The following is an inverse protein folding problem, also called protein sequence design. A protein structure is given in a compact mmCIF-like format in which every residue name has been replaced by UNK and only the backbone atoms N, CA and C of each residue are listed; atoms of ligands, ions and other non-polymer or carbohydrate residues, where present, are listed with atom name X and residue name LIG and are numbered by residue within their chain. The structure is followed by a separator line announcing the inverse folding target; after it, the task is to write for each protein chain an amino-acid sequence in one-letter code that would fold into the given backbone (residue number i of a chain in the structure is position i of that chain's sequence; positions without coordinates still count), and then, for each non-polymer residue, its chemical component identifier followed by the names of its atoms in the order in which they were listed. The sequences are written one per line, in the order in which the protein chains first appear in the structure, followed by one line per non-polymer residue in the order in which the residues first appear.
data_IF_870161454942
#
_entry.id   IF_870161454942
#
_cell.length_a   1.000
_cell.length_b   1.000
_cell.length_c   1.000
_cell.angle_alpha   90.00
_cell.angle_beta   90.00
_cell.angle_gamma   90.00
#
_symmetry.space_group_name_H-M   'P 1'
#
loop_
_entity.id
_entity.type
_entity.pdbx_description
1 polymer ?
#
# COMPACT_ATOMS: atom_id res chain seq x y z
N UNK A 1 -11.66 9.17 -23.99
CA UNK A 1 -12.29 8.52 -22.86
C UNK A 1 -13.65 8.51 -22.45
N UNK A 2 -14.29 7.47 -22.40
CA UNK A 2 -15.45 7.40 -22.36
C UNK A 2 -16.28 7.03 -20.91
N UNK A 3 -15.49 6.68 -20.20
CA UNK A 3 -15.31 6.44 -18.62
C UNK A 3 -14.45 6.22 -17.82
N UNK A 4 -14.12 6.73 -16.55
CA UNK A 4 -13.09 6.27 -15.59
C UNK A 4 -13.38 5.51 -14.42
N UNK A 5 -13.07 4.28 -14.41
CA UNK A 5 -13.24 3.23 -13.08
C UNK A 5 -12.81 4.10 -11.93
N UNK A 6 -13.55 3.73 -10.47
CA UNK A 6 -12.72 3.96 -9.20
C UNK A 6 -10.91 3.95 -9.27
N UNK A 7 -10.93 4.10 -8.56
CA UNK A 7 -9.48 4.21 -8.09
C UNK A 7 -9.27 3.03 -7.84
N UNK A 8 -8.01 2.47 -7.31
CA UNK A 8 -7.86 0.82 -6.95
C UNK A 8 -7.42 1.86 -5.76
N UNK A 9 -7.39 0.96 -4.44
CA UNK A 9 -6.48 1.31 -2.92
C UNK A 9 -4.95 1.02 -3.72
N UNK A 10 -4.78 1.94 -3.12
CA UNK A 10 -3.12 1.89 -2.72
C UNK A 10 -2.06 0.60 -2.34
N UNK A 11 -0.98 0.55 -2.90
CA UNK A 11 -0.09 -0.58 -2.34
C UNK A 11 0.15 -0.77 -0.95
N UNK A 12 0.47 -1.59 -0.89
CA UNK A 12 0.90 -1.94 0.69
C UNK A 12 2.53 -2.65 0.97
N UNK A 13 3.16 -2.27 2.49
CA UNK A 13 4.02 -2.53 2.75
C UNK A 13 3.67 -3.85 3.32
N UNK A 14 4.13 -5.24 3.58
CA UNK A 14 3.38 -6.48 4.34
C UNK A 14 5.28 -6.62 4.96
N UNK A 15 4.79 -6.43 6.03
CA UNK A 15 6.01 -7.66 6.77
C UNK A 15 5.54 -9.30 7.59
N UNK A 16 6.56 -9.60 7.22
CA UNK A 16 7.14 -11.14 7.87
C UNK A 16 6.26 -11.00 9.03
N UNK A 17 5.21 -12.39 9.32
CA UNK A 17 4.74 -12.94 10.87
C UNK A 17 5.68 -12.87 11.76
N UNK A 18 7.09 -12.91 11.67
CA UNK A 18 7.81 -13.62 12.83
C UNK A 18 8.80 -12.05 12.73
N UNK A 19 8.99 -11.33 11.87
CA UNK A 19 10.00 -10.07 12.50
C UNK A 19 9.37 -9.51 13.90
N UNK A 20 10.72 -9.24 14.89
CA UNK A 20 10.77 -8.41 16.10
C UNK A 20 9.80 -7.36 15.82
N UNK A 21 8.77 -7.01 16.65
CA UNK A 21 8.26 -6.04 17.19
C UNK A 21 8.81 -4.72 16.94
N UNK A 22 9.78 -5.12 17.73
CA UNK A 22 10.93 -3.46 17.48
C UNK A 22 11.10 -2.92 16.15
N UNK A 23 11.85 -4.00 15.49
CA UNK A 23 12.08 -3.75 13.75
C UNK A 23 10.66 -3.37 12.94
N UNK A 24 9.51 -3.96 13.12
CA UNK A 24 8.23 -3.46 12.61
C UNK A 24 7.95 -2.25 13.02
N UNK A 25 7.54 -1.57 14.11
CA UNK A 25 7.46 -0.51 14.87
C UNK A 25 8.31 0.32 14.16
N UNK A 26 9.58 0.28 14.45
CA UNK A 26 10.65 0.92 13.67
C UNK A 26 10.78 1.59 12.19
N UNK A 27 10.25 0.59 11.62
CA UNK A 27 10.10 0.43 9.86
C UNK A 27 8.83 1.11 9.56
N UNK A 28 7.82 1.33 10.70
CA UNK A 28 6.40 1.59 10.15
C UNK A 28 6.55 2.91 10.63
N UNK A 29 7.07 3.68 12.07
CA UNK A 29 7.52 4.79 12.42
C UNK A 29 8.02 5.61 11.08
N UNK A 30 8.93 4.84 10.30
CA UNK A 30 9.96 5.58 9.70
C UNK A 30 8.83 6.66 8.25
N UNK A 31 8.38 5.72 7.95
CA UNK A 31 7.67 5.44 6.83
C UNK A 31 6.19 6.71 7.10
N UNK A 32 5.51 6.54 8.30
CA UNK A 32 4.70 6.90 8.70
C UNK A 32 5.06 8.61 8.90
N UNK A 33 6.38 8.69 9.73
CA UNK A 33 6.52 10.45 10.48
C UNK A 33 7.39 11.15 9.30
N UNK A 34 7.86 10.01 8.48
CA UNK A 34 9.64 11.08 7.31
C UNK A 34 8.97 10.46 5.77
N UNK A 35 7.58 10.30 5.70
CA UNK A 35 6.84 9.73 3.69
C UNK A 35 7.21 11.00 3.53
N UNK A 36 7.37 12.32 3.83
CA UNK A 36 7.41 13.54 2.64
C UNK A 36 8.56 13.26 2.23
N UNK A 37 9.86 12.85 3.28
CA UNK A 37 11.45 13.14 3.11
C UNK A 37 11.74 11.98 2.16
N UNK A 38 11.15 10.85 2.66
CA UNK A 38 11.69 9.68 1.87
C UNK A 38 10.80 9.55 0.11
N UNK A 39 9.99 10.51 -0.06
CA UNK A 39 9.24 10.55 -1.16
C UNK A 39 10.15 11.77 -1.88
N UNK A 40 11.02 12.72 -1.33
CA UNK A 40 11.65 13.77 -2.28
C UNK A 40 12.68 12.86 -2.13
N UNK A 41 13.54 11.89 -1.63
CA UNK A 41 14.56 11.23 -1.99
C UNK A 41 14.37 10.40 -3.15
N UNK A 42 12.94 9.53 -3.15
CA UNK A 42 12.87 8.62 -4.85
C UNK A 42 12.92 9.66 -5.41
N UNK A 43 11.83 10.68 -5.86
CA UNK A 43 12.41 11.79 -7.02
C UNK A 43 13.77 12.77 -6.80
N UNK A 44 14.47 12.03 -6.59
CA UNK A 44 16.34 12.54 -6.93
C UNK A 44 16.53 11.80 -8.39
N UNK A 45 16.16 10.47 -8.69
CA UNK A 45 16.31 9.80 -9.51
C UNK A 45 15.28 9.78 -11.03
N UNK A 46 16.25 10.17 -12.22
CA UNK A 46 15.12 10.17 -13.17
C UNK A 46 14.30 9.26 -13.55
N UNK A 47 14.00 8.05 -13.35
CA UNK A 47 13.17 6.79 -13.87
C UNK A 47 12.00 6.79 -12.80
N UNK A 48 11.94 7.66 -11.43
CA UNK A 48 11.81 7.76 -10.26
C UNK A 48 10.55 8.94 -10.33
N UNK A 49 10.90 9.59 -11.02
CA UNK A 49 9.81 11.02 -11.39
C UNK A 49 8.64 10.26 -11.85
N UNK A 50 8.28 9.12 -12.08
CA UNK A 50 6.71 8.65 -12.02
C UNK A 50 5.99 8.22 -11.01
N UNK A 51 6.71 8.52 -10.02
CA UNK A 51 6.05 8.44 -8.28
C UNK A 51 5.85 10.33 -8.05
N UNK A 52 5.84 10.86 -8.81
CA UNK A 52 5.46 12.45 -8.70
C UNK A 52 3.74 12.56 -7.91
N UNK A 53 3.78 13.06 -7.03
CA UNK A 53 1.99 13.36 -6.53
C UNK A 53 1.99 12.05 -4.97
N UNK A 54 2.58 11.00 -5.43
CA UNK A 54 2.45 10.06 -4.42
C UNK A 54 2.95 10.27 -2.96
N UNK A 55 2.41 9.69 -2.11
CA UNK A 55 2.60 9.82 -0.66
C UNK A 55 2.46 8.60 0.16
N UNK A 56 2.71 8.74 1.40
CA UNK A 56 2.86 6.93 2.32
C UNK A 56 2.01 7.82 2.97
N UNK A 57 0.59 6.25 3.34
CA UNK A 57 -0.56 6.52 4.05
C UNK A 57 0.12 5.88 5.88
N UNK A 58 -0.22 6.47 6.73
CA UNK A 58 0.19 6.44 8.09
C UNK A 58 -0.76 4.96 8.19
N UNK A 59 -1.93 4.62 7.61
CA UNK A 59 -3.45 3.87 8.48
C UNK A 59 -3.79 3.31 7.01
N UNK A 60 -4.00 1.97 7.48
CA UNK A 60 -4.26 1.05 6.44
C UNK A 60 -5.07 0.05 6.86
N UNK A 61 -6.52 -0.42 6.13
CA UNK A 61 -7.24 -0.82 7.10
C UNK A 61 -7.55 -2.48 6.06
N UNK A 62 -7.94 -3.35 6.35
CA UNK A 62 -7.94 -4.98 5.68
C UNK A 62 -9.45 -4.01 4.47
N UNK A 63 -10.38 -3.68 5.41
CA UNK A 63 -11.54 -3.01 4.71
C UNK A 63 -11.17 -2.23 3.52
N UNK A 64 -10.08 -1.73 3.70
CA UNK A 64 -9.99 -0.74 2.30
C UNK A 64 -9.54 -1.55 1.08
N UNK A 65 -9.45 -2.67 1.09
CA UNK A 65 -9.33 -3.81 -0.04
C UNK A 65 -10.25 -4.48 -0.31
N UNK A 66 -11.72 -4.40 0.25
CA UNK A 66 -12.68 -5.30 -0.05
C UNK A 66 -13.05 -5.19 -1.47
N UNK A 67 -13.03 -3.88 -1.89
CA UNK A 67 -13.16 -3.88 -3.39
C UNK A 67 -12.20 -4.92 -4.31
N UNK A 68 -10.93 -5.16 -3.96
CA UNK A 68 -10.25 -5.30 -4.79
C UNK A 68 -10.81 -7.13 -4.63
N UNK A 69 -11.16 -7.66 -3.51
CA UNK A 69 -11.73 -8.90 -2.95
C UNK A 69 -12.77 -8.68 -4.34
N UNK A 70 -13.73 -8.11 -4.17
CA UNK A 70 -15.13 -8.09 -4.83
C UNK A 70 -14.80 -8.63 -6.17
N UNK A 71 -14.04 -8.17 -6.85
CA UNK A 71 -13.25 -8.07 -7.98
C UNK A 71 -12.99 -9.28 -8.03
N UNK A 72 -12.44 -10.13 -7.84
CA UNK A 72 -11.56 -11.37 -7.89
C UNK A 72 -12.86 -12.74 -7.53
N UNK A 73 -13.34 -11.88 -6.55
CA UNK A 73 -14.63 -12.75 -6.21
C UNK A 73 -15.88 -12.76 -7.37
N UNK A 74 -15.62 -11.83 -8.34
CA UNK A 74 -16.55 -12.06 -9.17
C UNK A 74 -16.39 -13.06 -10.60
N UNK A 75 -14.67 -13.07 -10.67
CA UNK A 75 -14.45 -14.18 -11.51
C UNK A 75 -14.12 -15.15 -10.64
N UNK A 76 -14.80 -15.72 -9.91
CA UNK A 76 -14.82 -17.02 -9.21
C UNK A 76 -13.37 -17.36 -7.97
N UNK A 77 -12.78 -16.47 -7.70
CA UNK A 77 -11.50 -16.69 -7.01
C UNK A 77 -12.32 -16.18 -5.59
N UNK A 78 -12.39 -17.38 -4.45
CA UNK A 78 -12.85 -16.67 -3.05
C UNK A 78 -11.75 -16.73 -2.02
N UNK A 79 -10.54 -17.64 -2.67
CA UNK A 79 -9.32 -17.53 -1.40
C UNK A 79 -8.65 -16.27 -0.99
N UNK A 80 -8.83 -14.96 -1.46
CA UNK A 80 -8.56 -14.24 -1.00
C UNK A 80 -9.46 -13.28 0.42
N UNK A 81 -9.53 -14.07 1.29
CA UNK A 81 -10.17 -13.36 2.30
C UNK A 81 -9.85 -12.12 3.57
N UNK A 82 -8.84 -12.22 3.70
CA UNK A 82 -8.43 -11.31 5.23
C UNK A 82 -6.83 -11.17 5.21
N UNK A 83 -6.39 -10.21 5.55
CA UNK A 83 -4.87 -9.90 5.63
C UNK A 83 -4.27 -11.45 6.41
N UNK A 84 -3.24 -11.39 6.31
CA UNK A 84 -2.67 -13.13 6.96
C UNK A 84 -3.05 -13.09 8.72
N UNK A 85 -3.50 -13.55 9.22
CA UNK A 85 -3.98 -13.70 10.69
C UNK A 85 -2.83 -15.01 11.07
#
# INVERSE_FOLDING_TARGET
VIARGRDLPNDILVARKDISDDVFVKVRDAFAKNGNELMKAILTGEDNQKFKGGFFLTDVRDSDYDYVRSMYRTIGIETLTDFVN
#
